data_IF_054900427365
#
_entry.id   IF_054900427365
#
_cell.length_a   1.000
_cell.length_b   1.000
_cell.length_c   1.000
_cell.angle_alpha   90.00
_cell.angle_beta   90.00
_cell.angle_gamma   90.00
#
_symmetry.space_group_name_H-M   'P 1'
#
loop_
_entity.id
_entity.type
_entity.pdbx_description
1 polymer ?
#
# COMPACT_ATOMS: atom_id res chain seq x y z
N UNK A 1 -16.54 15.13 30.18
CA UNK A 1 -15.93 15.92 29.33
C UNK A 1 -15.26 14.58 28.10
N UNK A 2 -16.06 14.71 26.84
CA UNK A 2 -15.41 13.53 26.04
C UNK A 2 -14.04 14.21 25.72
N UNK A 3 -12.73 13.65 26.07
CA UNK A 3 -11.39 14.33 24.93
C UNK A 3 -11.87 13.74 23.51
N UNK A 4 -11.67 14.55 22.79
CA UNK A 4 -11.62 14.68 21.56
C UNK A 4 -10.28 13.80 20.59
N UNK A 5 -10.75 12.55 20.05
CA UNK A 5 -9.98 11.91 20.05
C UNK A 5 -9.12 12.62 18.46
N UNK A 6 -7.76 12.46 18.75
CA UNK A 6 -6.47 13.50 18.06
C UNK A 6 -6.96 12.79 16.57
N UNK A 7 -6.70 13.30 15.27
CA UNK A 7 -7.09 12.78 14.08
C UNK A 7 -6.22 11.19 13.42
N UNK A 8 -4.54 11.73 14.43
CA UNK A 8 -4.06 10.78 14.29
C UNK A 8 -4.57 9.17 14.31
N UNK A 9 -4.93 9.49 15.74
CA UNK A 9 -5.78 8.26 16.39
C UNK A 9 -7.05 7.71 15.57
N UNK A 10 -7.86 9.04 14.96
CA UNK A 10 -9.09 8.14 14.17
C UNK A 10 -8.74 7.24 12.85
N UNK A 11 -7.55 8.05 12.68
CA UNK A 11 -6.74 7.52 11.00
C UNK A 11 -6.60 6.31 11.56
N UNK A 12 -5.65 6.16 12.25
CA UNK A 12 -4.94 4.47 13.17
C UNK A 12 -6.46 3.73 13.77
N UNK A 13 -7.43 3.78 13.99
CA UNK A 13 -8.41 3.62 14.11
C UNK A 13 -9.21 2.74 13.29
N UNK A 14 -9.39 3.13 11.94
CA UNK A 14 -10.15 3.20 10.40
C UNK A 14 -9.11 2.24 9.81
N UNK A 15 -7.61 2.33 10.18
CA UNK A 15 -6.52 1.19 9.59
C UNK A 15 -6.73 -0.23 10.18
N UNK A 16 -7.15 -0.05 11.41
CA UNK A 16 -7.08 -1.11 12.00
C UNK A 16 -8.58 -1.86 12.11
N UNK A 17 -9.39 -0.64 11.66
CA UNK A 17 -10.97 -1.81 11.57
C UNK A 17 -10.63 -2.29 10.01
N UNK A 18 -10.41 -1.71 8.81
CA UNK A 18 -9.89 -2.22 7.65
C UNK A 18 -9.46 -3.31 7.61
N UNK A 19 -8.22 -3.57 8.23
CA UNK A 19 -7.13 -4.44 8.22
C UNK A 19 -8.29 -5.95 8.73
N UNK A 20 -8.92 -5.28 10.32
CA UNK A 20 -9.42 -6.58 10.59
C UNK A 20 -10.69 -7.29 9.80
N UNK A 21 -11.36 -5.62 8.96
CA UNK A 21 -12.34 -6.48 7.80
C UNK A 21 -11.86 -7.28 6.60
N UNK A 22 -10.60 -7.35 6.27
CA UNK A 22 -9.71 -7.73 4.65
C UNK A 22 -9.66 -8.90 5.63
N UNK A 23 -9.00 -9.57 6.55
CA UNK A 23 -8.71 -10.23 7.73
C UNK A 23 -9.46 -11.21 7.50
N UNK A 24 -11.04 -11.10 8.14
CA UNK A 24 -12.23 -11.97 7.84
C UNK A 24 -12.91 -12.20 6.88
N UNK A 25 -12.55 -11.09 5.44
CA UNK A 25 -12.77 -11.65 4.16
C UNK A 25 -12.18 -13.04 4.04
N UNK A 26 -10.81 -12.70 4.32
CA UNK A 26 -9.90 -13.97 4.45
C UNK A 26 -10.17 -15.14 4.86
N UNK A 27 -10.25 -15.10 6.02
CA UNK A 27 -10.97 -16.16 6.97
C UNK A 27 -12.35 -16.58 6.33
N UNK A 28 -12.86 -16.00 5.98
CA UNK A 28 -14.39 -16.73 5.46
C UNK A 28 -13.62 -17.36 4.11
N UNK A 29 -13.03 -16.93 3.06
CA UNK A 29 -12.37 -17.56 2.12
C UNK A 29 -11.77 -18.67 2.19
N UNK A 30 -10.80 -18.98 3.43
CA UNK A 30 -10.51 -20.13 4.03
C UNK A 30 -11.47 -21.00 4.43
N UNK A 31 -12.60 -20.51 4.94
CA UNK A 31 -13.67 -21.69 5.63
C UNK A 31 -14.02 -22.23 4.33
N UNK A 32 -14.84 -21.41 3.28
CA UNK A 32 -15.22 -21.61 2.28
C UNK A 32 -14.76 -23.14 1.45
N UNK A 33 -13.53 -22.65 1.58
CA UNK A 33 -12.41 -23.81 0.30
C UNK A 33 -11.94 -24.85 1.11
N UNK A 34 -11.57 -24.94 2.56
CA UNK A 34 -10.64 -25.61 2.95
C UNK A 34 -11.41 -26.21 4.57
N UNK A 35 -12.74 -25.39 4.41
CA UNK A 35 -12.93 -25.70 5.83
C UNK A 35 -12.41 -25.03 7.22
N UNK A 36 -13.06 -25.22 8.11
CA UNK A 36 -13.00 -24.09 9.48
C UNK A 36 -11.36 -24.62 10.11
N UNK A 37 -11.05 -25.58 9.73
CA UNK A 37 -9.48 -26.35 10.28
C UNK A 37 -8.88 -25.41 10.25
N UNK A 38 -8.41 -24.85 9.00
CA UNK A 38 -7.50 -24.01 8.67
C UNK A 38 -6.86 -22.80 8.68
N UNK A 39 -8.72 -22.40 9.16
CA UNK A 39 -8.39 -21.05 9.81
C UNK A 39 -8.22 -21.15 11.36
N UNK A 40 -8.67 -22.13 11.79
CA UNK A 40 -7.92 -22.50 13.34
C UNK A 40 -6.97 -22.60 13.51
N UNK A 41 -6.10 -22.83 12.48
CA UNK A 41 -4.71 -23.46 12.82
C UNK A 41 -3.99 -22.09 12.35
N UNK A 42 -4.35 -21.02 11.39
CA UNK A 42 -4.01 -19.50 11.46
C UNK A 42 -4.18 -18.63 12.29
N UNK A 43 -5.45 -18.50 12.85
CA UNK A 43 -5.46 -18.05 14.28
C UNK A 43 -4.69 -18.82 15.53
N UNK A 44 -3.85 -19.66 15.66
CA UNK A 44 -3.48 -20.39 16.39
C UNK A 44 -1.99 -20.26 16.12
N UNK A 45 -1.34 -19.84 14.88
CA UNK A 45 -0.18 -19.58 14.81
C UNK A 45 -0.23 -17.96 15.38
N UNK A 46 -1.47 -16.88 14.66
CA UNK A 46 -1.31 -15.46 15.33
C UNK A 46 -1.37 -15.25 17.06
N UNK A 47 -2.29 -15.98 17.42
CA UNK A 47 -2.09 -15.78 18.68
C UNK A 47 -0.51 -16.04 19.88
N UNK A 48 0.03 -17.61 18.92
CA UNK A 48 0.90 -17.54 19.55
C UNK A 48 2.30 -16.42 19.21
N UNK A 49 1.73 -15.92 18.29
CA UNK A 49 3.30 -14.95 17.79
C UNK A 49 2.79 -13.40 18.40
N UNK A 50 1.72 -13.46 18.76
CA UNK A 50 1.33 -12.21 19.27
C UNK A 50 2.05 -12.74 20.92
N UNK A 51 1.94 -13.95 21.81
CA UNK A 51 2.32 -14.10 23.05
C UNK A 51 3.55 -13.83 22.94
N UNK A 52 4.48 -14.38 21.68
CA UNK A 52 5.99 -14.01 22.02
C UNK A 52 6.63 -12.76 21.92
N UNK A 53 5.62 -11.48 21.36
CA UNK A 53 5.43 -10.17 21.38
C UNK A 53 5.92 -9.30 22.82
N UNK A 54 5.04 -10.31 23.49
CA UNK A 54 4.68 -9.53 24.62
C UNK A 54 5.62 -9.90 25.91
N UNK A 55 6.66 -10.08 25.42
CA UNK A 55 8.00 -10.73 26.55
C UNK A 55 7.74 -11.65 27.90
N UNK A 56 6.67 -11.75 28.14
CA UNK A 56 6.14 -13.29 29.36
C UNK A 56 7.10 -14.08 29.05
N UNK A 57 6.96 -14.95 28.12
CA UNK A 57 7.29 -16.34 28.09
C UNK A 57 8.06 -16.90 26.61
N UNK A 58 8.80 -16.48 26.16
CA UNK A 58 9.50 -16.38 24.80
C UNK A 58 9.85 -18.14 24.44
N UNK A 59 10.95 -18.54 25.31
CA UNK A 59 10.99 -20.19 25.22
C UNK A 59 10.17 -20.67 25.02
N UNK A 60 8.67 -20.82 26.15
CA UNK A 60 7.75 -21.77 25.74
C UNK A 60 7.07 -21.45 24.93
N UNK A 61 6.64 -20.28 24.64
CA UNK A 61 5.74 -20.08 22.82
C UNK A 61 6.38 -20.83 21.83
N UNK A 62 7.84 -20.59 21.84
CA UNK A 62 8.55 -21.12 20.58
C UNK A 62 8.76 -22.43 20.51
N UNK A 63 8.97 -22.92 21.32
CA UNK A 63 8.57 -24.61 21.70
C UNK A 63 7.23 -25.28 21.20
N UNK A 64 6.33 -24.07 21.22
CA UNK A 64 4.72 -24.26 21.29
C UNK A 64 4.63 -24.43 19.54
N UNK A 65 5.35 -23.68 19.09
CA UNK A 65 5.06 -23.04 17.61
C UNK A 65 6.14 -24.08 16.81
N UNK A 66 7.18 -24.42 17.30
CA UNK A 66 7.93 -25.43 16.99
C UNK A 66 7.31 -26.78 16.78
N UNK A 67 5.97 -27.38 17.72
CA UNK A 67 5.41 -28.61 17.86
C UNK A 67 4.25 -28.41 16.94
N UNK A 68 4.18 -27.11 16.95
CA UNK A 68 2.91 -27.11 15.73
C UNK A 68 3.23 -27.41 14.84
N UNK A 69 4.56 -26.74 14.05
CA UNK A 69 4.87 -26.72 12.90
C UNK A 69 5.83 -28.34 12.56
N UNK A 70 6.40 -28.94 13.34
CA UNK A 70 6.46 -30.49 13.40
C UNK A 70 5.57 -31.75 12.88
N UNK A 71 4.35 -31.21 13.64
CA UNK A 71 3.26 -32.11 13.19
C UNK A 71 2.25 -31.58 12.07
N UNK A 72 2.81 -30.16 11.34
CA UNK A 72 2.08 -30.10 10.53
C UNK A 72 2.52 -30.37 9.36
N UNK A 73 1.92 -30.82 8.00
CA UNK A 73 2.11 -31.87 6.82
C UNK A 73 2.64 -30.84 6.24
N UNK A 74 2.77 -31.02 4.62
CA UNK A 74 3.68 -30.72 3.97
C UNK A 74 2.32 -29.32 3.37
N UNK A 75 1.33 -30.42 2.94
CA UNK A 75 0.36 -29.41 1.84
C UNK A 75 -0.07 -27.96 2.98
N UNK A 76 -0.71 -28.71 4.61
CA UNK A 76 -1.21 -27.91 5.35
C UNK A 76 -0.09 -26.87 5.42
N UNK A 77 1.47 -26.85 5.62
CA UNK A 77 2.39 -25.83 5.80
C UNK A 77 2.05 -25.13 4.79
N UNK A 78 2.34 -25.54 3.38
CA UNK A 78 1.81 -24.68 1.94
C UNK A 78 0.85 -23.60 2.16
N UNK A 79 -0.36 -24.23 2.88
CA UNK A 79 -1.97 -23.62 2.84
C UNK A 79 -1.69 -22.51 4.45
N UNK A 80 -1.07 -22.78 5.14
CA UNK A 80 -0.88 -21.75 6.15
C UNK A 80 0.09 -20.79 5.54
N UNK A 81 1.62 -20.94 4.87
CA UNK A 81 2.23 -19.85 4.52
C UNK A 81 1.83 -19.16 3.54
N UNK A 82 0.62 -19.69 2.79
CA UNK A 82 -0.23 -18.67 1.58
C UNK A 82 -1.37 -17.97 2.54
N UNK A 83 -1.68 -18.26 3.05
CA UNK A 83 -2.34 -17.72 4.28
C UNK A 83 -1.78 -16.41 4.63
N UNK A 84 -0.95 -16.84 5.60
CA UNK A 84 -0.02 -15.54 5.58
C UNK A 84 0.07 -14.44 4.62
N UNK A 85 0.74 -14.80 3.74
CA UNK A 85 1.72 -14.20 2.50
C UNK A 85 -0.20 -13.11 1.98
N UNK A 86 -1.38 -13.98 1.61
CA UNK A 86 -2.22 -13.02 1.69
C UNK A 86 -2.75 -12.03 2.68
N UNK A 87 -2.70 -12.21 4.06
CA UNK A 87 -3.04 -11.90 4.79
C UNK A 87 -2.34 -10.25 4.90
N UNK A 88 -0.92 -10.66 4.72
CA UNK A 88 0.24 -9.32 4.55
C UNK A 88 -0.32 -8.80 3.47
N UNK A 89 -0.07 -9.41 2.30
CA UNK A 89 -0.57 -8.16 1.41
C UNK A 89 -2.02 -7.52 1.53
N UNK A 90 -2.48 -7.89 1.78
CA UNK A 90 -3.95 -7.50 2.08
C UNK A 90 -4.15 -6.22 2.75
N UNK A 91 -2.60 -5.97 3.90
CA UNK A 91 -2.62 -5.23 5.21
C UNK A 91 -1.53 -4.63 4.67
N UNK A 92 -1.11 -4.41 3.83
CA UNK A 92 -0.16 -3.68 3.05
C UNK A 92 -1.02 -2.87 2.12
N UNK A 93 -1.61 -3.40 1.37
CA UNK A 93 -2.71 -2.65 1.09
C UNK A 93 -3.66 -1.38 1.96
N UNK A 94 -4.27 -2.12 2.78
CA UNK A 94 -4.86 -1.17 3.64
C UNK A 94 -4.34 0.05 4.24
N UNK A 95 -3.08 -0.35 4.47
CA UNK A 95 -1.88 0.65 5.24
C UNK A 95 -1.64 2.01 3.85
N UNK A 96 -1.73 1.24 2.74
CA UNK A 96 -1.27 2.14 1.88
C UNK A 96 -2.12 3.22 1.45
N UNK A 97 -3.65 2.88 1.38
CA UNK A 97 -4.86 3.59 1.07
C UNK A 97 -4.85 4.61 2.50
N UNK A 98 -4.85 3.75 3.58
CA UNK A 98 -4.54 4.89 4.62
C UNK A 98 -3.17 6.07 4.60
N UNK A 99 -2.64 5.58 3.88
CA UNK A 99 -1.41 6.48 3.74
C UNK A 99 -1.92 7.40 2.80
N UNK A 100 -2.05 7.39 2.19
CA UNK A 100 -2.64 8.43 0.81
C UNK A 100 -3.32 9.15 1.55
N UNK A 101 -4.81 8.55 2.20
CA UNK A 101 -5.70 9.46 2.77
C UNK A 101 -5.07 10.37 4.12
N UNK A 102 -3.94 10.10 4.73
CA UNK A 102 -3.51 10.95 5.33
C UNK A 102 -2.98 11.94 4.64
N UNK A 103 -1.82 11.59 3.93
CA UNK A 103 -0.99 12.45 2.96
C UNK A 103 -2.39 13.51 2.28
N UNK A 104 -3.43 12.89 2.02
CA UNK A 104 -4.62 14.23 1.26
C UNK A 104 -5.60 14.99 2.88
N UNK A 105 -5.15 14.54 3.55
CA UNK A 105 -6.31 14.98 4.73
C UNK A 105 -5.48 16.11 5.79
N UNK A 106 -4.44 16.19 5.82
CA UNK A 106 -3.92 17.58 6.42
C UNK A 106 -2.95 17.51 7.63
N UNK A 107 -1.59 16.81 7.58
CA UNK A 107 -0.38 17.06 8.47
C UNK A 107 0.54 17.73 7.12
N UNK A 108 1.65 18.16 8.29
CA UNK A 108 2.51 19.07 7.51
C UNK A 108 2.99 18.54 6.31
N UNK A 109 2.62 18.98 4.90
CA UNK A 109 2.78 17.92 3.83
C UNK A 109 3.58 17.12 2.64
N UNK A 110 3.74 16.26 2.13
CA UNK A 110 4.12 15.98 1.01
C UNK A 110 3.42 17.15 0.29
N UNK A 111 2.06 16.94 -0.06
CA UNK A 111 2.05 17.69 -1.50
C UNK A 111 1.83 19.45 -1.41
N UNK A 112 1.44 19.65 0.33
CA UNK A 112 2.42 21.29 0.52
C UNK A 112 3.64 21.61 0.46
N UNK A 113 4.67 20.58 0.20
CA UNK A 113 6.32 21.07 0.01
C UNK A 113 6.42 21.87 -0.42
N UNK A 114 5.55 22.32 -2.25
CA UNK A 114 6.21 23.27 -2.67
C UNK A 114 5.31 24.65 -2.05
N UNK A 115 3.72 24.59 -1.88
CA UNK A 115 3.46 25.75 -0.95
C UNK A 115 3.88 26.17 0.46
N UNK A 116 4.87 25.26 1.17
CA UNK A 116 5.43 26.36 2.16
C UNK A 116 7.17 26.36 1.71
N UNK A 117 7.60 25.41 0.79
CA UNK A 117 8.83 25.82 0.37
C UNK A 117 9.32 26.83 -0.93
N UNK A 118 8.48 27.10 -1.39
CA UNK A 118 8.60 28.23 -2.49
C UNK A 118 8.68 29.32 -1.95
N UNK A 119 7.50 29.75 -1.08
CA UNK A 119 7.48 31.26 -0.43
C UNK A 119 8.19 31.14 0.82
N UNK A 120 8.70 30.38 1.64
CA UNK A 120 10.10 29.91 2.60
C UNK A 120 11.22 30.44 1.82
N UNK A 121 11.46 29.86 0.19
CA UNK A 121 12.61 30.62 -0.27
C UNK A 121 12.20 32.08 -0.79
N UNK A 122 11.34 32.29 -1.31
CA UNK A 122 11.28 33.77 -1.44
C UNK A 122 10.87 34.71 -0.15
N UNK A 123 10.60 34.76 1.35
CA UNK A 123 10.93 34.72 2.25
C UNK A 123 12.18 34.93 2.90
N UNK A 124 13.32 33.72 2.02
CA UNK A 124 14.68 34.20 2.61
C UNK A 124 15.23 35.00 1.88
N UNK A 125 14.79 35.60 0.70
CA UNK A 125 15.35 36.99 -0.06
C UNK A 125 15.56 36.25 -1.36
N UNK A 126 15.46 35.11 -1.68
CA UNK A 126 15.68 34.44 -3.37
C UNK A 126 14.45 35.17 -4.37
N UNK A 127 15.04 35.42 -5.12
CA UNK A 127 13.76 35.86 -6.35
C UNK A 127 13.04 34.52 -7.23
N UNK A 128 11.64 35.14 -7.26
CA UNK A 128 10.91 34.12 -7.76
C UNK A 128 11.19 33.56 -9.15
N UNK A 129 12.04 34.37 -10.03
CA UNK A 129 12.50 34.18 -11.55
C UNK A 129 13.66 32.98 -11.23
N UNK A 130 14.85 33.36 -10.03
CA UNK A 130 15.92 32.36 -9.54
C UNK A 130 15.65 31.45 -9.09
N UNK A 131 14.00 31.07 -8.67
CA UNK A 131 13.65 29.99 -7.87
C UNK A 131 13.13 28.83 -9.18
N UNK A 132 12.82 29.84 -10.14
CA UNK A 132 12.01 28.96 -11.40
C UNK A 132 13.14 28.60 -12.54
N UNK A 133 14.17 29.07 -12.61
CA UNK A 133 15.54 28.96 -13.49
C UNK A 133 16.21 27.75 -12.55
N UNK A 134 16.46 27.44 -10.80
CA UNK A 134 16.78 26.81 -10.34
C UNK A 134 16.23 25.17 -10.79
N UNK A 135 14.58 25.68 -10.35
CA UNK A 135 13.90 24.44 -11.11
C UNK A 135 14.19 23.78 -12.11
N UNK A 136 14.24 24.53 -13.20
CA UNK A 136 14.29 24.34 -14.32
C UNK A 136 15.48 23.61 -14.85
N UNK A 137 16.35 23.75 -14.13
CA UNK A 137 17.87 23.03 -13.98
C UNK A 137 17.91 21.82 -13.13
N UNK A 138 17.16 21.92 -12.29
CA UNK A 138 16.98 20.05 -11.07
C UNK A 138 17.05 19.18 -12.12
N UNK A 139 17.11 17.66 -12.22
CA UNK A 139 17.00 16.52 -12.51
C UNK A 139 17.27 15.60 -11.19
N UNK A 140 15.59 15.16 -11.68
CA UNK A 140 14.89 14.22 -10.14
C UNK A 140 15.11 12.79 -11.27
N UNK A 141 15.92 11.88 -11.18
CA UNK A 141 15.79 10.58 -11.83
C UNK A 141 15.60 9.46 -11.36
N UNK A 142 14.59 8.98 -10.89
CA UNK A 142 14.41 7.65 -9.88
C UNK A 142 14.63 6.72 -11.65
N UNK A 143 15.43 5.46 -10.49
CA UNK A 143 15.62 4.70 -11.58
C UNK A 143 15.35 3.26 -10.48
N UNK A 144 14.15 2.22 -11.82
CA UNK A 144 13.94 0.96 -11.05
C UNK A 144 15.08 0.40 -10.88
N UNK A 145 15.03 -0.64 -10.30
CA UNK A 145 16.06 -1.16 -10.08
C UNK A 145 15.11 -2.70 -9.80
N UNK A 146 15.76 -3.85 -10.51
CA UNK A 146 15.33 -5.93 -10.45
C UNK A 146 15.06 -6.03 -8.84
N UNK A 147 14.20 -5.92 -8.38
CA UNK A 147 13.51 -6.35 -6.66
C UNK A 147 13.98 -7.90 -6.68
N UNK A 148 15.40 -8.49 -5.81
CA UNK A 148 15.24 -9.59 -6.08
C UNK A 148 14.57 -10.86 -5.59
N UNK A 149 13.72 -10.35 -4.72
CA UNK A 149 13.17 -11.33 -3.95
C UNK A 149 11.54 -11.09 -4.24
N UNK A 150 10.88 -9.96 -4.87
CA UNK A 150 9.30 -9.78 -4.77
C UNK A 150 8.67 -10.77 -6.55
N UNK A 151 8.96 -12.34 -6.17
CA UNK A 151 8.32 -13.07 -7.02
C UNK A 151 6.64 -13.00 -7.52
N UNK A 152 6.38 -12.26 -7.06
CA UNK A 152 4.64 -11.97 -7.11
C UNK A 152 4.51 -11.74 -8.40
N UNK A 153 3.77 -12.62 -8.84
CA UNK A 153 3.03 -12.27 -10.38
C UNK A 153 2.18 -10.79 -10.76
N UNK A 154 2.36 -10.61 -11.41
CA UNK A 154 1.61 -9.18 -11.83
C UNK A 154 0.16 -9.46 -11.75
N UNK A 155 -0.84 -10.78 -11.97
CA UNK A 155 -2.13 -10.56 -11.88
C UNK A 155 -2.68 -11.03 -10.22
N UNK A 156 -1.34 -10.68 -9.39
CA UNK A 156 -1.54 -10.46 -8.23
C UNK A 156 -1.69 -8.96 -7.74
N UNK A 157 -0.59 -8.29 -8.15
CA UNK A 157 -0.37 -6.86 -7.75
C UNK A 157 -1.81 -5.69 -8.60
N UNK A 158 -2.29 -6.47 -9.97
CA UNK A 158 -3.73 -5.63 -10.53
C UNK A 158 -4.55 -5.87 -9.44
N UNK A 159 -4.68 -7.70 -8.86
CA UNK A 159 -6.09 -7.59 -7.89
C UNK A 159 -5.81 -6.78 -6.58
N UNK A 160 -4.52 -6.35 -6.17
CA UNK A 160 -3.77 -5.67 -4.89
C UNK A 160 -4.60 -4.18 -5.47
N UNK A 161 -4.08 -3.79 -6.37
CA UNK A 161 -5.04 -2.45 -6.84
C UNK A 161 -6.23 -2.05 -6.62
N UNK A 162 -6.39 -3.22 -7.53
CA UNK A 162 -7.75 -3.12 -7.25
C UNK A 162 -8.53 -3.06 -6.35
N UNK A 163 -8.30 -3.83 -4.99
CA UNK A 163 -8.84 -4.08 -4.21
C UNK A 163 -8.34 -2.69 -3.06
N UNK A 164 -7.45 -2.09 -3.34
CA UNK A 164 -7.05 -0.72 -3.01
C UNK A 164 -8.22 0.21 -3.44
N UNK A 165 -8.28 0.37 -4.42
CA UNK A 165 -9.27 1.36 -5.49
C UNK A 165 -10.75 1.26 -4.18
N UNK A 166 -11.18 -0.05 -4.10
CA UNK A 166 -12.38 -0.14 -3.56
C UNK A 166 -12.66 -0.30 -2.14
N UNK A 167 -11.23 -0.44 -1.39
CA UNK A 167 -11.22 0.11 -0.19
C UNK A 167 -11.45 1.61 0.03
N UNK A 168 -10.72 2.25 -0.58
CA UNK A 168 -10.73 3.70 -0.90
C UNK A 168 -12.30 3.88 -1.48
N UNK A 169 -13.14 3.68 -2.22
CA UNK A 169 -14.52 3.73 -2.69
C UNK A 169 -15.06 3.73 -1.42
N UNK A 170 -14.88 2.65 -1.17
CA UNK A 170 -16.10 1.66 0.18
C UNK A 170 -15.89 3.03 1.61
N UNK A 171 -14.73 3.85 1.99
CA UNK A 171 -14.08 4.99 3.07
C UNK A 171 -14.91 6.13 2.68
N UNK A 172 -15.31 6.08 1.43
CA UNK A 172 -15.94 7.30 1.25
C UNK A 172 -17.51 7.65 1.44
N UNK A 173 -17.73 8.63 2.47
CA UNK A 173 -18.68 9.02 3.76
C UNK A 173 -20.29 9.12 2.74
N UNK A 174 -20.07 9.63 1.26
CA UNK A 174 -21.12 9.91 0.61
C UNK A 174 -21.65 8.21 -0.12
N UNK A 175 -21.18 7.19 0.36
CA UNK A 175 -21.55 6.26 0.46
C UNK A 175 -22.84 5.44 1.08
N UNK A 176 -24.02 4.50 0.08
CA UNK A 176 -24.48 4.15 1.05
C UNK A 176 -24.47 2.77 1.59
N UNK A 177 -24.98 2.54 2.27
CA UNK A 177 -24.51 1.02 3.13
C UNK A 177 -25.19 -0.25 2.07
N UNK A 178 -26.13 0.15 1.09
CA UNK A 178 -25.84 -1.12 0.06
C UNK A 178 -24.86 -0.47 -1.06
N UNK A 179 -24.27 0.50 -0.94
CA UNK A 179 -23.40 0.75 -1.92
C UNK A 179 -21.71 -0.04 -1.10
N UNK A 180 -21.77 -0.08 -0.16
CA UNK A 180 -20.38 -0.82 0.94
C UNK A 180 -20.56 -2.38 0.74
N UNK A 181 -22.09 -2.61 0.76
CA UNK A 181 -22.07 -4.27 0.59
C UNK A 181 -21.94 -4.61 -0.98
N UNK A 182 -21.98 -3.41 -1.85
CA UNK A 182 -22.00 -4.41 -2.62
C UNK A 182 -20.58 -4.47 -3.05
N UNK A 183 -19.45 -3.39 -2.91
CA UNK A 183 -18.10 -3.17 -2.80
C UNK A 183 -17.32 -3.92 -2.04
N UNK A 184 -17.78 -4.68 -0.60
CA UNK A 184 -17.41 -5.53 0.08
C UNK A 184 -17.50 -7.30 -0.88
N UNK A 185 -18.29 -7.09 -1.15
CA UNK A 185 -18.58 -8.43 -2.26
C UNK A 185 -17.47 -8.53 -3.27
N UNK A 186 -17.21 -7.21 -3.67
CA UNK A 186 -16.48 -7.51 -5.26
C UNK A 186 -14.85 -7.85 -4.55
N UNK A 187 -14.52 -6.80 -3.36
CA UNK A 187 -13.41 -7.43 -2.76
C UNK A 187 -13.58 -8.79 -1.88
N UNK A 188 -14.40 -9.33 -1.81
CA UNK A 188 -14.45 -11.27 -1.30
C UNK A 188 -14.14 -11.66 -2.68
N UNK A 189 -14.56 -11.63 -3.81
CA UNK A 189 -14.52 -12.13 -4.70
C UNK A 189 -12.87 -11.85 -5.54
N UNK A 190 -12.36 -10.87 -5.14
CA UNK A 190 -10.91 -10.04 -5.84
C UNK A 190 -10.08 -11.07 -4.25
N UNK A 191 -10.23 -11.16 -3.38
CA UNK A 191 -9.29 -11.98 -2.22
C UNK A 191 -9.49 -13.41 -2.86
N UNK A 192 -10.71 -14.07 -2.99
CA UNK A 192 -11.02 -15.56 -3.42
C UNK A 192 -10.04 -15.55 -4.72
N UNK A 193 -10.26 -14.73 -5.66
CA UNK A 193 -9.21 -14.96 -6.82
C UNK A 193 -7.60 -14.69 -6.31
N UNK A 194 -7.63 -13.65 -5.82
CA UNK A 194 -5.68 -14.14 -5.05
C UNK A 194 -5.65 -15.52 -4.69
N UNK A 195 -6.20 -15.78 -3.39
CA UNK A 195 -6.27 -17.29 -3.01
C UNK A 195 -6.38 -18.30 -3.83
N UNK A 196 -7.12 -18.18 -5.42
CA UNK A 196 -7.04 -19.14 -6.16
C UNK A 196 -6.08 -19.18 -7.30
N UNK A 197 -5.14 -17.81 -7.24
CA UNK A 197 -3.83 -18.00 -8.10
C UNK A 197 -2.82 -17.93 -6.78
N UNK A 198 -1.93 -19.08 -7.50
CA UNK A 198 -0.46 -20.02 -6.68
C UNK A 198 0.45 -18.59 -6.80
N UNK A 199 0.72 -18.05 -5.77
CA UNK A 199 1.69 -16.97 -6.07
C UNK A 199 3.06 -17.29 -5.77
N UNK A 200 3.47 -18.24 -5.29
CA UNK A 200 4.67 -19.04 -5.23
C UNK A 200 5.29 -19.16 -7.22
N UNK A 201 6.26 -18.43 -7.57
CA UNK A 201 6.75 -18.68 -8.77
C UNK A 201 7.67 -19.43 -8.29
N UNK A 202 7.51 -20.77 -8.51
CA UNK A 202 8.60 -22.09 -8.42
C UNK A 202 10.03 -21.87 -9.49
N UNK A 203 9.71 -21.36 -10.34
CA UNK A 203 10.91 -20.92 -11.03
C UNK A 203 10.95 -19.24 -11.12
N UNK A 204 12.38 -18.88 -11.57
CA UNK A 204 12.89 -17.45 -11.59
C UNK A 204 12.25 -16.49 -12.10
N UNK A 205 11.49 -15.26 -12.34
CA UNK A 205 11.35 -14.57 -13.31
C UNK A 205 12.18 -14.39 -14.45
N UNK A 206 11.44 -14.24 -15.41
CA UNK A 206 12.60 -14.16 -16.37
C UNK A 206 11.99 -12.08 -16.79
N UNK A 207 13.71 -11.93 -17.15
CA UNK A 207 14.01 -10.75 -17.13
C UNK A 207 12.94 -9.81 -17.67
N UNK A 208 12.13 -10.58 -19.06
CA UNK A 208 11.18 -10.08 -19.32
C UNK A 208 10.00 -9.50 -18.82
N UNK A 209 9.51 -10.66 -17.96
CA UNK A 209 8.71 -10.09 -17.09
C UNK A 209 9.22 -8.86 -15.86
N UNK A 210 10.14 -9.14 -14.96
CA UNK A 210 10.84 -7.71 -14.83
C UNK A 210 10.72 -6.42 -15.76
N UNK A 211 10.86 -6.64 -16.63
CA UNK A 211 10.91 -5.32 -17.61
C UNK A 211 9.55 -4.81 -17.59
N UNK A 212 8.51 -5.65 -17.87
CA UNK A 212 6.95 -5.18 -18.33
C UNK A 212 6.70 -4.92 -17.32
N UNK A 213 6.93 -5.58 -15.83
CA UNK A 213 6.71 -4.89 -14.44
C UNK A 213 6.88 -3.65 -14.88
N UNK A 214 8.18 -3.37 -14.20
CA UNK A 214 9.03 -2.23 -14.69
C UNK A 214 8.20 -1.30 -15.75
N UNK A 215 7.82 -1.09 -16.41
CA UNK A 215 6.92 -0.62 -17.57
C UNK A 215 4.99 -0.16 -17.00
N UNK A 216 4.76 -1.06 -16.21
CA UNK A 216 3.52 -0.88 -16.08
C UNK A 216 3.23 0.09 -14.68
N UNK A 217 4.03 -0.05 -13.88
CA UNK A 217 4.25 1.44 -13.07
C UNK A 217 4.70 2.81 -13.59
N UNK A 218 5.71 2.71 -14.00
CA UNK A 218 6.03 3.78 -15.29
C UNK A 218 5.28 4.28 -15.30
N UNK A 219 4.58 3.37 -16.86
CA UNK A 219 3.22 4.04 -17.64
C UNK A 219 2.29 4.42 -16.32
N UNK A 220 1.89 4.64 -15.43
CA UNK A 220 1.00 4.70 -14.60
C UNK A 220 1.51 6.23 -13.56
N UNK A 221 2.23 6.48 -13.13
CA UNK A 221 3.38 7.50 -12.45
C UNK A 221 3.24 8.61 -13.69
N UNK A 222 3.98 8.11 -14.85
CA UNK A 222 4.14 8.83 -15.75
C UNK A 222 2.10 9.57 -16.30
N UNK A 223 1.27 8.69 -16.58
CA UNK A 223 0.58 9.13 -16.61
C UNK A 223 -0.93 10.26 -16.07
N UNK A 224 -0.57 9.87 -14.58
CA UNK A 224 -1.42 10.18 -13.26
C UNK A 224 -0.29 11.37 -12.80
N UNK A 225 0.34 10.95 -11.92
CA UNK A 225 1.60 11.05 -10.43
C UNK A 225 2.26 12.38 -11.17
N UNK A 226 2.97 12.46 -12.52
CA UNK A 226 3.94 13.10 -13.01
C UNK A 226 3.35 14.65 -13.85
N UNK A 227 2.38 14.41 -14.06
CA UNK A 227 1.50 15.52 -14.60
C UNK A 227 0.89 16.46 -13.73
N UNK A 228 0.08 15.60 -12.41
CA UNK A 228 -0.68 16.34 -11.24
C UNK A 228 0.74 17.11 -10.35
N UNK A 229 1.82 16.49 -10.20
CA UNK A 229 3.05 16.97 -9.76
C UNK A 229 3.56 18.37 -9.83
N UNK A 230 3.66 18.46 -11.48
CA UNK A 230 3.99 19.17 -12.33
C UNK A 230 2.76 20.70 -12.05
N UNK A 231 1.84 20.31 -12.30
CA UNK A 231 0.26 21.55 -12.42
C UNK A 231 0.38 22.02 -10.72
N UNK A 232 0.98 21.19 -10.00
CA UNK A 232 0.63 21.64 -8.20
C UNK A 232 1.94 22.73 -8.51
N UNK A 233 3.21 22.32 -9.22
CA UNK A 233 4.34 22.87 -8.73
C UNK A 233 4.43 24.29 -9.77
N UNK A 234 3.55 24.39 -11.05
CA UNK A 234 3.47 25.16 -11.62
C UNK A 234 2.49 26.46 -10.97
N UNK A 235 1.29 26.12 -10.31
CA UNK A 235 0.45 26.93 -9.53
C UNK A 235 1.52 27.45 -8.63
N UNK A 236 1.97 26.94 -7.63
CA UNK A 236 2.46 27.27 -6.61
C UNK A 236 3.59 28.44 -7.46
N UNK A 237 4.54 28.05 -8.25
CA UNK A 237 5.13 28.98 -8.84
C UNK A 237 4.74 30.60 -9.57
N UNK A 238 3.15 30.35 -10.18
CA UNK A 238 2.49 31.49 -10.53
C UNK A 238 2.36 32.56 -9.06
N UNK A 239 1.69 31.48 -8.24
CA UNK A 239 1.36 32.17 -6.88
C UNK A 239 2.73 33.28 -6.59
N UNK A 240 3.67 33.13 -6.61
CA UNK A 240 4.30 34.30 -6.52
C UNK A 240 5.28 34.57 -8.07
N UNK A 241 4.41 34.99 -8.56
CA UNK A 241 4.64 35.52 -9.92
C UNK A 241 6.31 34.87 -10.84
N UNK A 242 6.41 33.45 -11.11
CA UNK A 242 7.03 33.12 -11.52
C UNK A 242 6.17 31.82 -12.64
N UNK A 243 7.18 31.64 -13.36
CA UNK A 243 6.71 30.38 -14.14
C UNK A 243 7.62 29.50 -14.72
N UNK A 244 7.49 28.03 -15.06
CA UNK A 244 8.27 27.07 -15.38
C UNK A 244 8.24 27.17 -17.01
N UNK A 245 9.20 27.45 -17.46
CA UNK A 245 9.29 27.21 -18.92
C UNK A 245 8.78 25.73 -19.27
N UNK A 246 7.92 25.24 -20.55
CA UNK A 246 7.20 24.13 -20.66
C UNK A 246 8.11 22.99 -21.54
N UNK A 247 9.28 23.88 -21.33
CA UNK A 247 10.08 22.91 -22.48
C UNK A 247 11.49 21.92 -21.03
N UNK A 248 10.56 22.24 -19.87
CA UNK A 248 11.44 21.98 -18.93
C UNK A 248 10.91 21.04 -17.79
N UNK A 249 11.12 19.91 -17.90
CA UNK A 249 10.92 18.44 -17.27
C UNK A 249 11.56 17.84 -16.63
N UNK A 250 11.68 18.44 -15.24
CA UNK A 250 12.74 18.11 -14.39
C UNK A 250 12.89 16.67 -13.78
N UNK A 251 12.03 15.93 -14.10
CA UNK A 251 11.87 14.32 -13.99
C UNK A 251 12.35 13.47 -15.53
N UNK A 252 13.04 12.57 -14.67
CA UNK A 252 13.31 11.70 -15.94
C UNK A 252 13.34 10.26 -15.37
N UNK A 253 12.95 9.05 -16.03
CA UNK A 253 13.04 7.45 -15.67
C UNK A 253 14.13 7.22 -16.29
N UNK A 254 14.83 6.31 -15.26
CA UNK A 254 16.08 5.34 -15.87
C UNK A 254 15.46 3.90 -15.51
N UNK A 255 16.13 3.06 -16.02
CA UNK A 255 16.00 1.70 -15.88
C UNK A 255 17.78 0.97 -15.77
#
# INVERSE_FOLDING_TARGET
MSVASSPHEATDAALRADIRRLGHQLGNTLVRQYGPQLLDTVERVRSLSRDLRSLESGDSVTRRLAELFDNTDPVEANLLVRAFTVYFHLANVAEQVHRIEDLNSGSPNVANQFEEAIPALVESGIGPDEIAELIGRAELRPVFTAHPTEASRPAILDKMARIAELVEERGDPRRTEADRRRLDRRIDELIEAVWQTDELRHVRPDPLDEARFVIYYVAQTVREAVPKMLDELQAVLESVGATLPADRVPIRFGS
#
